data_IF_329464898330
#
_entry.id   IF_329464898330
#
_cell.length_a   1.000
_cell.length_b   1.000
_cell.length_c   1.000
_cell.angle_alpha   90.00
_cell.angle_beta   90.00
_cell.angle_gamma   90.00
#
_symmetry.space_group_name_H-M   'P 1'
#
loop_
_entity.id
_entity.type
_entity.pdbx_description
1 polymer ?
#
# COMPACT_ATOMS: atom_id res chain seq x y z
N UNK A 1 5.83 19.60 -13.85
CA UNK A 1 4.29 20.08 -13.16
C UNK A 1 3.75 18.75 -12.30
N UNK A 2 3.51 18.53 -11.59
CA UNK A 2 3.12 17.90 -10.25
C UNK A 2 1.39 17.07 -10.83
N UNK A 3 1.48 15.75 -10.31
CA UNK A 3 0.23 15.42 -10.56
C UNK A 3 -0.33 14.69 -9.03
N UNK A 4 -1.55 14.63 -8.93
CA UNK A 4 -1.92 13.70 -7.49
C UNK A 4 -2.50 12.73 -8.23
N UNK A 5 -2.39 11.61 -7.37
CA UNK A 5 -3.51 10.40 -7.99
C UNK A 5 -4.06 9.93 -6.55
N UNK A 6 -5.42 10.17 -5.95
CA UNK A 6 -6.17 9.56 -5.29
C UNK A 6 -6.23 7.99 -5.48
N UNK A 7 -5.54 7.10 -4.20
CA UNK A 7 -5.82 5.36 -4.56
C UNK A 7 -6.35 5.24 -3.71
N UNK A 8 -7.13 4.22 -4.24
CA UNK A 8 -8.40 3.37 -3.86
C UNK A 8 -8.08 1.94 -3.97
N UNK A 9 -8.09 1.29 -2.45
CA UNK A 9 -7.67 0.21 -2.11
C UNK A 9 -9.53 -0.51 -1.94
N UNK A 10 -9.24 -2.20 -1.80
CA UNK A 10 -10.34 -2.75 -1.37
C UNK A 10 -10.42 -2.54 0.16
N UNK A 11 -9.39 -2.18 0.61
CA UNK A 11 -9.07 -2.12 2.09
C UNK A 11 -8.70 -0.47 2.47
N UNK A 12 -9.82 0.19 3.63
CA UNK A 12 -9.08 1.05 4.04
C UNK A 12 -9.65 2.38 3.84
N UNK A 13 -9.64 3.62 3.56
CA UNK A 13 -9.95 4.50 2.80
C UNK A 13 -8.93 5.03 2.09
N UNK A 14 -9.65 5.87 0.76
CA UNK A 14 -8.32 6.35 -0.01
C UNK A 14 -7.32 7.23 0.79
N UNK A 15 -6.05 7.25 -0.30
CA UNK A 15 -4.92 8.32 -0.06
C UNK A 15 -4.67 8.90 -0.98
N UNK A 16 -3.88 9.89 -0.93
CA UNK A 16 -3.40 10.79 -1.95
C UNK A 16 -1.97 10.62 -1.91
N UNK A 17 -1.17 10.44 -3.73
CA UNK A 17 0.52 10.73 -3.85
C UNK A 17 0.12 12.00 -4.70
N UNK A 18 1.31 12.42 -4.45
CA UNK A 18 1.51 13.33 -5.63
C UNK A 18 3.23 13.02 -6.12
N UNK A 19 3.56 13.43 -7.18
CA UNK A 19 4.28 13.14 -8.00
C UNK A 19 4.57 13.74 -9.36
N UNK A 20 6.52 14.11 -9.42
CA UNK A 20 6.33 14.65 -10.74
C UNK A 20 5.52 14.12 -12.11
N UNK A 21 5.16 14.72 -13.10
CA UNK A 21 4.98 14.12 -14.40
C UNK A 21 5.90 13.49 -14.78
N UNK A 22 7.49 13.91 -14.84
CA UNK A 22 8.58 13.68 -15.29
C UNK A 22 9.03 11.89 -15.12
N UNK A 23 8.37 11.77 -13.81
CA UNK A 23 8.96 10.49 -13.47
C UNK A 23 8.47 9.45 -14.17
N UNK A 24 8.95 8.55 -14.56
CA UNK A 24 8.62 6.79 -15.12
C UNK A 24 7.47 6.39 -14.36
N UNK A 25 6.38 5.76 -15.09
CA UNK A 25 5.62 5.33 -15.10
C UNK A 25 6.17 3.87 -13.70
N UNK A 26 6.66 3.70 -14.42
CA UNK A 26 7.40 2.38 -13.05
C UNK A 26 8.26 2.68 -12.15
N UNK A 27 8.23 3.81 -11.55
CA UNK A 27 8.87 4.55 -10.29
C UNK A 27 7.08 5.23 -9.75
N UNK A 28 6.66 5.65 -10.50
CA UNK A 28 4.94 5.88 -10.00
C UNK A 28 4.13 4.31 -9.47
N UNK A 29 4.43 3.32 -9.83
CA UNK A 29 3.89 1.94 -9.43
C UNK A 29 4.71 1.66 -7.85
N UNK A 30 6.04 1.81 -8.32
CA UNK A 30 6.95 1.20 -7.39
C UNK A 30 6.24 2.40 -5.99
N UNK A 31 6.20 3.70 -6.16
CA UNK A 31 5.78 4.20 -4.93
C UNK A 31 4.35 4.13 -4.83
N UNK A 32 3.22 3.86 -5.42
CA UNK A 32 2.32 3.65 -5.16
C UNK A 32 2.11 2.18 -4.27
N UNK A 33 2.69 0.88 -4.60
CA UNK A 33 2.66 0.10 -3.91
C UNK A 33 3.81 0.28 -2.49
N UNK A 34 4.45 1.09 -2.42
CA UNK A 34 5.22 1.14 -1.19
C UNK A 34 4.00 1.71 -0.12
N UNK A 35 3.50 2.78 -1.02
CA UNK A 35 2.21 3.54 -0.01
C UNK A 35 1.36 2.51 0.16
N UNK A 36 0.71 1.87 -0.53
CA UNK A 36 -0.12 0.76 -0.09
C UNK A 36 0.29 0.05 1.06
N UNK A 37 1.26 -0.51 1.12
CA UNK A 37 1.92 -1.18 2.20
C UNK A 37 2.08 -0.63 3.64
N UNK A 38 2.47 0.54 3.11
CA UNK A 38 2.43 1.88 4.67
C UNK A 38 0.83 1.91 5.23
N UNK A 39 0.30 2.56 4.18
CA UNK A 39 -1.16 2.77 4.51
C UNK A 39 -2.28 1.63 4.82
N UNK A 40 -2.25 0.38 4.69
CA UNK A 40 -2.73 -0.30 4.45
C UNK A 40 -2.42 -1.46 5.39
N UNK A 41 -3.35 -2.95 5.32
CA UNK A 41 -2.80 -4.13 5.82
C UNK A 41 -2.43 -5.10 4.24
N UNK A 42 -2.45 -4.58 3.36
CA UNK A 42 -1.93 -5.37 2.38
C UNK A 42 -0.38 -5.03 2.30
N UNK A 43 0.48 -6.09 2.00
CA UNK A 43 1.72 -6.62 1.78
C UNK A 43 1.89 -6.15 0.53
N UNK A 44 2.90 -5.63 -0.39
CA UNK A 44 3.61 -5.81 -1.57
C UNK A 44 3.13 -7.07 -2.62
N UNK A 45 3.04 -8.39 -2.23
CA UNK A 45 3.02 -9.73 -2.49
C UNK A 45 1.14 -9.83 -2.62
N UNK A 46 0.66 -8.87 -2.29
CA UNK A 46 -1.05 -9.24 -2.11
C UNK A 46 -1.22 -8.52 -3.21
N UNK A 47 -0.47 -7.12 -3.77
CA UNK A 47 -0.66 -6.71 -5.04
C UNK A 47 -0.77 -6.86 -6.26
N UNK A 48 -2.19 -7.24 -6.93
CA UNK A 48 -2.53 -8.31 -8.14
C UNK A 48 -1.92 -7.08 -9.58
N UNK A 49 -2.74 -6.03 -9.02
CA UNK A 49 -2.62 -5.10 -10.21
C UNK A 49 -3.14 -3.66 -9.71
N UNK A 50 -2.46 -2.67 -10.78
CA UNK A 50 -2.29 -1.36 -10.14
C UNK A 50 -3.39 -0.94 -11.47
N UNK A 51 -4.25 -0.11 -11.75
CA UNK A 51 -5.24 0.05 -12.69
C UNK A 51 -5.72 1.10 -12.87
N UNK A 52 -6.45 1.76 -13.77
CA UNK A 52 -7.52 2.50 -14.12
C UNK A 52 -9.08 2.20 -14.88
N UNK A 53 -10.09 2.12 -14.04
CA UNK A 53 -11.34 1.49 -14.89
C UNK A 53 -11.19 2.77 -15.88
N UNK A 54 -12.42 2.80 -16.99
CA UNK A 54 -12.73 3.69 -17.71
C UNK A 54 -14.33 2.74 -18.56
N UNK A 55 -15.63 3.08 -18.13
CA UNK A 55 -16.65 2.38 -18.70
C UNK A 55 -16.41 0.68 -18.27
N UNK A 56 -16.61 -0.17 -19.41
CA UNK A 56 -16.30 -1.35 -19.26
C UNK A 56 -15.03 -1.97 -19.48
N UNK A 57 -14.03 -1.12 -19.36
CA UNK A 57 -12.61 -1.66 -19.77
C UNK A 57 -11.67 -1.06 -18.66
N UNK A 58 -10.49 -1.29 -18.68
CA UNK A 58 -9.20 -0.63 -17.57
C UNK A 58 -7.87 -1.07 -18.44
N UNK A 59 -6.96 -0.11 -18.06
CA UNK A 59 -5.92 0.15 -18.20
C UNK A 59 -5.30 -0.18 -16.83
N UNK A 60 -3.85 -1.09 -17.14
CA UNK A 60 -2.70 -1.48 -15.85
C UNK A 60 -2.00 -0.34 -16.00
N UNK A 61 -1.30 -0.30 -14.97
CA UNK A 61 0.03 0.24 -14.71
C UNK A 61 1.12 -0.59 -14.90
N UNK A 62 1.97 -0.71 -15.55
CA UNK A 62 3.04 -2.00 -16.12
C UNK A 62 4.16 -1.63 -15.36
N UNK A 63 4.84 -2.98 -14.88
CA UNK A 63 5.90 -2.69 -13.99
C UNK A 63 7.34 -2.02 -14.83
N UNK A 64 7.41 -2.61 -15.74
CA UNK A 64 8.39 -1.93 -16.76
C UNK A 64 8.28 -0.84 -17.84
N UNK A 65 7.19 -0.29 -17.81
CA UNK A 65 6.62 1.12 -18.58
C UNK A 65 8.12 2.13 -18.26
N UNK A 66 8.45 2.14 -19.56
CA UNK A 66 9.35 3.45 -19.74
C UNK A 66 8.83 4.95 -20.01
N UNK A 67 7.88 5.03 -20.18
CA UNK A 67 6.55 6.29 -20.52
C UNK A 67 6.93 6.91 -19.37
N UNK A 68 7.09 8.26 -19.48
CA UNK A 68 6.78 9.14 -18.23
C UNK A 68 4.98 9.07 -17.98
N UNK A 69 5.30 9.56 -16.56
CA UNK A 69 3.93 9.91 -16.25
C UNK A 69 2.57 10.33 -17.41
N UNK A 70 3.60 11.94 -17.84
CA UNK A 70 2.86 12.69 -18.55
C UNK A 70 2.87 11.85 -19.75
N UNK A 71 3.51 11.13 -20.27
CA UNK A 71 3.38 11.29 -21.75
C UNK A 71 2.33 9.51 -21.69
N UNK A 72 2.43 9.09 -20.82
CA UNK A 72 1.05 7.75 -20.48
C UNK A 72 -0.51 8.60 -20.23
N UNK A 73 -0.38 9.82 -19.25
CA UNK A 73 -1.44 10.28 -19.43
C UNK A 73 -1.82 11.06 -20.71
N UNK A 74 -1.25 11.60 -21.61
CA UNK A 74 -1.21 12.05 -23.07
C UNK A 74 -1.82 10.77 -24.18
N UNK A 75 -1.00 9.97 -23.79
CA UNK A 75 -1.65 8.52 -24.56
C UNK A 75 -3.02 7.91 -24.24
N UNK A 76 -3.16 7.77 -23.37
CA UNK A 76 -4.83 7.64 -22.71
C UNK A 76 -6.15 8.54 -22.38
N UNK A 77 -5.80 9.42 -23.01
CA UNK A 77 -6.48 10.70 -22.48
C UNK A 77 -8.11 10.15 -21.85
N UNK A 78 -9.04 9.20 -22.29
CA UNK A 78 -10.03 9.17 -22.03
C UNK A 78 -10.47 8.47 -20.72
N UNK A 79 -9.13 7.91 -20.04
CA UNK A 79 -9.17 7.21 -18.70
C UNK A 79 -8.72 8.55 -17.92
N UNK A 80 -7.94 9.80 -18.32
CA UNK A 80 -7.82 10.89 -17.02
C UNK A 80 -8.85 11.83 -17.39
N UNK A 81 -9.55 12.21 -18.67
CA UNK A 81 -10.30 13.00 -18.75
C UNK A 81 -11.29 13.22 -18.67
N UNK A 82 -12.23 12.00 -18.54
CA UNK A 82 -14.12 12.36 -18.74
C UNK A 82 -14.58 12.04 -17.25
N UNK A 83 -13.89 11.14 -16.48
CA UNK A 83 -14.77 10.78 -15.59
C UNK A 83 -14.22 10.45 -13.81
N UNK A 84 -13.21 11.23 -13.58
CA UNK A 84 -12.67 11.24 -12.51
C UNK A 84 -12.71 11.78 -11.34
N UNK A 85 -14.39 12.43 -11.34
CA UNK A 85 -14.96 13.30 -9.85
C UNK A 85 -14.21 14.15 -9.45
N UNK A 86 -13.42 14.20 -9.93
CA UNK A 86 -12.48 15.20 -9.16
C UNK A 86 -12.81 16.84 -9.36
N UNK A 87 -13.28 17.21 -8.60
CA UNK A 87 -13.12 18.69 -8.36
C UNK A 87 -12.21 19.75 -8.80
N UNK A 88 -10.73 18.88 -8.80
CA UNK A 88 -9.57 19.41 -9.29
C UNK A 88 -9.04 18.93 -10.91
N UNK A 89 -8.72 20.13 -11.81
CA UNK A 89 -8.45 19.49 -12.99
C UNK A 89 -6.75 18.40 -12.98
N UNK A 90 -6.17 18.33 -11.54
CA UNK A 90 -5.20 17.57 -11.45
C UNK A 90 -4.71 16.62 -10.72
N UNK A 91 -6.07 16.00 -10.41
CA UNK A 91 -6.58 14.73 -9.37
C UNK A 91 -6.96 13.24 -10.25
N UNK A 92 -6.10 12.55 -10.49
CA UNK A 92 -6.59 11.20 -11.06
C UNK A 92 -6.66 9.88 -10.45
N UNK A 93 -7.97 9.31 -10.07
CA UNK A 93 -7.71 7.90 -9.55
C UNK A 93 -7.53 6.71 -10.28
N UNK A 94 -6.58 5.97 -9.02
CA UNK A 94 -5.66 4.84 -9.19
C UNK A 94 -6.51 3.44 -8.45
N UNK A 95 -6.29 2.36 -8.90
CA UNK A 95 -7.25 1.55 -7.95
C UNK A 95 -6.03 0.10 -8.05
N UNK A 96 -6.61 -0.03 -6.66
CA UNK A 96 -5.92 -1.53 -6.33
C UNK A 96 -6.41 -2.70 -6.52
N UNK A 97 -5.73 -3.63 -6.98
CA UNK A 97 -6.55 -5.28 -7.09
C UNK A 97 -5.47 -5.94 -6.20
N UNK A 98 -6.01 -6.86 -4.91
CA UNK A 98 -5.21 -7.41 -4.40
C UNK A 98 -5.80 -8.83 -3.99
N UNK A 99 -4.94 -9.97 -3.92
CA UNK A 99 -5.05 -10.94 -3.89
C UNK A 99 -6.49 -11.50 -2.80
N UNK A 100 -6.73 -11.42 -1.44
CA UNK A 100 -7.42 -11.52 -0.47
C UNK A 100 -8.88 -11.16 -1.54
N UNK A 101 -9.27 -10.09 -1.89
CA UNK A 101 -10.19 -9.72 -2.04
C UNK A 101 -10.48 -10.68 -3.60
N UNK A 102 -9.92 -11.03 -4.47
CA UNK A 102 -10.12 -11.83 -5.82
C UNK A 102 -10.29 -13.68 -5.38
N UNK A 103 -9.75 -13.58 -4.22
CA UNK A 103 -9.99 -14.89 -3.81
C UNK A 103 -11.45 -15.25 -2.90
N UNK A 104 -12.26 -13.74 -2.34
CA UNK A 104 -13.64 -13.49 -1.91
C UNK A 104 -14.59 -13.84 -3.10
N UNK A 105 -14.10 -13.09 -3.99
CA UNK A 105 -15.26 -13.04 -4.98
C UNK A 105 -15.33 -14.68 -5.88
N UNK A 106 -14.07 -14.91 -6.05
CA UNK A 106 -14.08 -16.64 -6.24
C UNK A 106 -14.63 -17.31 -5.66
N UNK A 107 -14.28 -17.25 -4.45
CA UNK A 107 -15.27 -18.58 -3.68
C UNK A 107 -16.86 -17.47 -3.23
N UNK A 108 -17.09 -17.62 -4.03
CA UNK A 108 -18.46 -16.11 -3.96
C UNK A 108 -19.05 -15.96 -2.11
N UNK A 109 -17.76 -15.48 -1.56
CA UNK A 109 -18.21 -14.78 -0.13
C UNK A 109 -17.65 -13.33 -0.04
N UNK A 110 -18.46 -12.60 0.53
CA UNK A 110 -18.50 -11.39 0.92
C UNK A 110 -17.93 -11.04 0.88
N UNK A 111 -17.30 -9.60 0.10
CA UNK A 111 -15.96 -8.62 0.05
C UNK A 111 -15.50 -8.37 1.53
N UNK A 112 -14.33 -8.19 1.68
CA UNK A 112 -13.57 -8.32 3.21
C UNK A 112 -13.89 -7.01 3.62
N UNK A 113 -14.56 -6.40 4.69
CA UNK A 113 -14.76 -5.09 4.98
C UNK A 113 -13.18 -4.65 6.38
N UNK A 114 -12.67 -3.98 6.34
CA UNK A 114 -11.56 -3.54 6.64
C UNK A 114 -11.79 -2.45 7.50
N UNK A 115 -12.15 -3.04 8.91
CA UNK A 115 -12.09 -1.76 10.14
C UNK A 115 -10.58 -1.26 10.09
N UNK A 116 -11.05 0.22 10.07
CA UNK A 116 -9.38 1.20 10.43
C UNK A 116 -8.44 0.24 11.45
N UNK A 117 -8.99 -0.58 12.04
CA UNK A 117 -8.26 -0.09 13.49
C UNK A 117 -7.51 -1.57 13.25
N UNK A 118 -6.20 -1.22 13.38
CA UNK A 118 -4.78 -1.80 13.25
C UNK A 118 -4.53 -0.85 15.05
N UNK A 119 -4.92 -1.77 16.20
CA UNK A 119 -4.59 -1.55 17.21
C UNK A 119 -3.09 -1.94 17.14
N UNK A 120 -2.14 -0.48 17.43
CA UNK A 120 -0.91 -1.52 17.17
C UNK A 120 -0.09 -2.25 18.38
N UNK A 121 -0.01 -3.47 17.29
CA UNK A 121 0.54 -5.10 17.98
C UNK A 121 1.11 -4.77 19.63
N UNK A 122 0.09 -5.04 20.69
CA UNK A 122 0.06 -5.07 21.94
C UNK A 122 1.63 -5.86 22.03
N UNK A 123 2.59 -5.11 22.15
CA UNK A 123 3.69 -6.15 22.69
C UNK A 123 4.20 -6.75 23.45
N UNK A 124 3.48 -7.62 24.10
CA UNK A 124 2.33 -8.17 25.25
C UNK A 124 3.18 -9.41 24.65
N UNK A 125 5.08 -8.67 25.10
CA UNK A 125 6.56 -9.98 25.44
C UNK A 125 7.47 -9.38 25.22
N UNK A 126 7.69 -8.68 26.45
CA UNK A 126 9.25 -8.74 27.31
C UNK A 126 10.01 -7.56 26.80
N UNK A 127 9.32 -6.26 26.76
CA UNK A 127 10.53 -5.59 27.02
C UNK A 127 11.01 -5.31 28.64
N UNK A 128 10.41 -6.21 29.67
CA UNK A 128 10.43 -6.79 31.10
C UNK A 128 11.85 -7.57 31.17
N UNK A 129 12.06 -8.82 30.00
CA UNK A 129 12.53 -9.48 29.69
C UNK A 129 14.51 -8.78 29.58
N UNK A 130 14.62 -7.76 28.03
CA UNK A 130 15.16 -7.47 28.07
C UNK A 130 15.78 -6.37 28.84
N UNK A 131 15.02 -5.75 29.97
CA UNK A 131 15.64 -4.74 30.46
C UNK A 131 16.13 -5.38 31.95
N UNK A 132 15.66 -7.40 32.07
CA UNK A 132 16.43 -7.78 33.07
C UNK A 132 17.40 -8.48 32.40
N UNK A 133 17.77 -8.93 31.06
CA UNK A 133 19.24 -9.59 30.85
C UNK A 133 20.26 -8.24 31.04
N UNK A 134 19.67 -6.71 30.33
CA UNK A 134 20.81 -6.21 30.26
C UNK A 134 21.21 -5.57 31.95
N UNK A 135 20.44 -5.75 33.14
CA UNK A 135 20.58 -5.45 34.51
C UNK A 135 21.54 -6.45 34.84
N UNK A 136 21.45 -8.05 34.90
CA UNK A 136 22.24 -8.80 34.77
C UNK A 136 23.41 -8.84 34.68
N UNK A 137 23.84 -8.44 33.21
CA UNK A 137 25.00 -8.09 32.46
C UNK A 137 25.77 -7.08 33.12
N UNK A 138 25.20 -5.82 33.40
CA UNK A 138 25.57 -5.12 34.18
C UNK A 138 26.09 -5.07 35.75
N UNK A 139 25.28 -6.11 36.45
CA UNK A 139 25.49 -6.22 37.44
C UNK A 139 26.46 -7.03 38.18
N UNK A 140 26.45 -7.96 37.16
CA UNK A 140 27.31 -9.43 37.23
C UNK A 140 26.86 -10.39 38.49
N UNK A 141 25.90 -10.53 38.69
CA UNK A 141 25.06 -11.19 39.98
C UNK A 141 24.42 -12.66 39.27
N UNK A 142 25.83 -13.05 38.42
CA UNK A 142 25.55 -14.59 38.04
C UNK A 142 25.43 -15.90 39.10
N UNK A 143 24.58 -16.36 38.64
CA UNK A 143 23.77 -17.62 39.58
C UNK A 143 24.84 -18.24 39.73
N UNK A 144 24.56 -18.73 41.26
CA UNK A 144 26.19 -19.34 41.83
C UNK A 144 25.10 -21.08 41.80
N UNK A 145 25.36 -21.66 40.66
CA UNK A 145 24.75 -23.43 41.39
C UNK A 145 26.17 -23.96 41.91
N UNK A 146 24.78 -24.29 43.18
CA UNK A 146 25.19 -25.22 44.05
C UNK A 146 24.72 -26.66 44.14
N UNK A 147 25.10 -27.67 43.59
CA UNK A 147 24.69 -28.65 43.59
C UNK A 147 24.91 -29.12 45.22
N UNK A 148 23.72 -29.49 46.01
CA UNK A 148 24.26 -31.11 46.68
C UNK A 148 22.50 -31.67 46.73
#
# INVERSE_FOLDING_TARGET
>A
MKVTFEIKTTCSKPFHITVSEEIPVFELRKIVIDMVEYNTILCREDVIDLFIPHNNDCISILELSSDTVKSFIEQYPEYFHADNSSLWNNIHQLYIMDAPYMEKIRSKKEAPVYNDFIPPAKSTTSAKNILKNALTLLTGAGIITSAT
#
